data_IF_042485853282
#
_entry.id   IF_042485853282
#
_cell.length_a   1.000
_cell.length_b   1.000
_cell.length_c   1.000
_cell.angle_alpha   90.00
_cell.angle_beta   90.00
_cell.angle_gamma   90.00
#
_symmetry.space_group_name_H-M   'P 1'
#
loop_
_entity.id
_entity.type
_entity.pdbx_description
1 polymer ?
#
# COMPACT_ATOMS: atom_id res chain seq x y z
N UNK A 1 16.73 2.44 -13.82
CA UNK A 1 17.08 2.91 -12.46
C UNK A 1 15.77 1.69 -11.24
N UNK A 2 16.61 1.23 -10.49
CA UNK A 2 15.63 0.81 -9.64
C UNK A 2 15.24 2.08 -8.87
N UNK A 3 13.28 2.04 -8.87
CA UNK A 3 12.51 3.01 -8.19
C UNK A 3 12.73 3.26 -7.04
N UNK A 4 13.58 4.25 -6.34
CA UNK A 4 14.16 4.18 -4.87
C UNK A 4 12.06 4.34 -4.17
N UNK A 5 12.29 3.50 -3.46
CA UNK A 5 11.12 3.94 -2.20
C UNK A 5 11.79 4.88 -1.29
N UNK A 6 10.76 6.27 -1.49
CA UNK A 6 10.85 6.61 -0.43
C UNK A 6 10.27 6.30 0.67
N UNK A 7 10.99 5.80 2.15
CA UNK A 7 10.00 5.33 3.35
C UNK A 7 9.99 6.69 3.72
N UNK A 8 8.29 6.75 4.18
CA UNK A 8 7.80 8.14 4.48
C UNK A 8 8.69 8.57 5.70
N UNK A 9 8.07 9.36 6.33
CA UNK A 9 8.47 10.13 7.76
C UNK A 9 7.83 8.79 8.82
N UNK A 10 9.13 7.98 9.01
CA UNK A 10 9.21 6.93 10.48
C UNK A 10 8.45 7.77 12.08
N UNK A 11 7.92 7.73 12.60
CA UNK A 11 8.11 8.00 14.10
C UNK A 11 8.93 9.05 14.57
N UNK A 12 8.75 10.09 15.23
CA UNK A 12 9.27 11.34 16.03
C UNK A 12 11.16 10.45 16.69
N UNK A 13 10.83 9.11 17.01
CA UNK A 13 12.18 8.45 17.26
C UNK A 13 12.42 7.05 16.49
N UNK A 14 11.72 6.95 15.31
CA UNK A 14 11.81 5.43 15.11
C UNK A 14 13.09 4.92 14.27
N UNK A 15 13.43 6.34 13.31
CA UNK A 15 14.66 6.12 12.48
C UNK A 15 15.78 6.50 13.79
N UNK A 16 15.86 6.59 14.60
CA UNK A 16 16.72 7.03 16.22
C UNK A 16 16.95 5.48 16.38
N UNK A 17 16.14 4.81 16.34
CA UNK A 17 15.81 3.29 17.26
C UNK A 17 16.62 2.22 16.15
N UNK A 18 15.98 2.54 14.69
CA UNK A 18 16.13 1.68 13.57
C UNK A 18 18.12 1.61 13.87
N UNK A 19 18.49 3.05 14.26
CA UNK A 19 19.95 3.43 14.55
C UNK A 19 20.43 2.59 15.39
N UNK A 20 20.17 2.76 16.41
CA UNK A 20 20.70 2.07 17.79
C UNK A 20 20.83 0.60 17.56
N UNK A 21 19.63 0.12 17.44
CA UNK A 21 19.53 -0.87 16.97
C UNK A 21 20.48 -1.47 16.19
N UNK A 22 20.70 -0.95 14.98
CA UNK A 22 21.49 -1.59 13.38
C UNK A 22 22.89 -1.52 13.78
N UNK A 23 23.19 -0.48 14.81
CA UNK A 23 24.44 -0.36 15.62
C UNK A 23 24.79 -1.54 16.47
N UNK A 24 23.79 -2.13 17.54
CA UNK A 24 24.21 -3.10 18.56
C UNK A 24 24.29 -4.33 17.86
N UNK A 25 23.39 -4.40 16.77
CA UNK A 25 23.30 -5.50 15.82
C UNK A 25 24.63 -6.06 14.91
N UNK A 26 25.45 -5.26 14.61
CA UNK A 26 26.30 -4.81 13.48
C UNK A 26 26.12 -4.87 12.09
N UNK A 27 24.74 -4.70 12.33
CA UNK A 27 23.75 -4.69 10.89
C UNK A 27 23.88 -3.39 9.95
N UNK A 28 24.18 -3.32 8.70
CA UNK A 28 23.30 -2.05 8.07
C UNK A 28 22.03 -1.30 8.40
N UNK A 29 22.02 -0.22 8.85
CA UNK A 29 20.58 0.01 8.93
C UNK A 29 19.91 -0.16 7.64
N UNK A 30 20.33 0.25 6.95
CA UNK A 30 19.26 0.24 5.50
C UNK A 30 18.49 -1.36 4.87
N UNK A 31 19.66 -2.60 5.45
CA UNK A 31 19.45 -4.07 5.71
C UNK A 31 18.40 -4.65 6.69
N UNK A 32 18.76 -3.93 7.87
CA UNK A 32 17.39 -3.91 9.17
C UNK A 32 16.21 -3.08 8.29
N UNK A 33 16.11 -2.52 8.04
CA UNK A 33 15.09 -1.38 7.81
C UNK A 33 14.09 -2.30 6.40
N UNK A 34 14.88 -3.21 5.62
CA UNK A 34 14.42 -3.17 4.19
C UNK A 34 14.15 -4.87 4.89
N UNK A 35 14.69 -5.75 5.92
CA UNK A 35 13.95 -6.94 6.32
C UNK A 35 12.97 -6.78 6.92
N UNK A 36 12.85 -5.47 8.21
CA UNK A 36 11.07 -5.31 9.12
C UNK A 36 10.60 -4.96 8.11
N UNK A 37 10.66 -4.06 7.06
CA UNK A 37 9.18 -4.11 5.89
C UNK A 37 9.14 -5.25 5.43
N UNK A 38 9.75 -6.02 5.08
CA UNK A 38 9.42 -7.55 4.14
C UNK A 38 8.53 -8.25 5.18
N UNK A 39 9.18 -8.28 6.81
CA UNK A 39 8.57 -9.02 7.41
C UNK A 39 7.01 -8.77 7.54
N UNK A 40 6.87 -7.47 8.62
CA UNK A 40 5.59 -7.00 7.95
C UNK A 40 5.07 -6.90 6.89
N UNK A 41 5.09 -6.66 5.70
CA UNK A 41 4.19 -7.01 4.56
C UNK A 41 4.20 -8.24 4.71
N UNK A 42 4.77 -9.53 5.15
CA UNK A 42 5.01 -10.68 4.95
C UNK A 42 3.48 -11.00 6.17
N UNK A 43 3.23 -10.46 7.44
CA UNK A 43 2.99 -10.56 8.34
C UNK A 43 1.30 -9.89 7.80
N UNK A 44 1.55 -9.02 6.76
CA UNK A 44 -0.13 -8.30 6.72
C UNK A 44 -0.42 -8.67 5.20
N UNK A 45 0.52 -9.66 4.55
CA UNK A 45 -0.23 -9.93 3.56
C UNK A 45 -1.81 -10.74 3.18
N UNK A 46 -2.64 -11.03 3.76
CA UNK A 46 -3.81 -11.28 3.64
C UNK A 46 -4.73 -10.35 3.95
N UNK A 47 -4.55 -9.18 4.70
CA UNK A 47 -5.21 -8.28 5.18
C UNK A 47 -4.74 -7.20 3.77
N UNK A 48 -3.55 -7.14 3.66
CA UNK A 48 -3.86 -6.49 2.03
C UNK A 48 -4.00 -6.63 1.01
N UNK A 49 -4.44 -8.41 0.64
CA UNK A 49 -4.63 -8.37 -0.52
C UNK A 49 -6.54 -8.75 -0.07
N UNK A 50 -6.85 -8.45 0.99
CA UNK A 50 -8.50 -8.89 1.43
C UNK A 50 -8.77 -6.77 0.89
N UNK A 51 -8.24 -5.95 0.97
CA UNK A 51 -8.09 -4.57 0.73
C UNK A 51 -7.80 -4.15 -0.37
N UNK A 52 -7.25 -4.96 -1.50
CA UNK A 52 -7.01 -5.25 -2.26
C UNK A 52 -7.95 -5.39 -3.43
N UNK A 53 -8.81 -6.60 -3.26
CA UNK A 53 -9.95 -7.02 -3.94
C UNK A 53 -11.03 -6.09 -3.82
N UNK A 54 -11.55 -5.76 -2.26
CA UNK A 54 -12.48 -4.32 -1.99
C UNK A 54 -12.27 -3.41 -2.95
N UNK A 55 -11.34 -3.19 -2.47
CA UNK A 55 -11.37 -1.86 -3.52
C UNK A 55 -11.28 -2.24 -4.86
N UNK A 56 -10.83 -2.88 -5.71
CA UNK A 56 -10.83 -3.35 -6.84
C UNK A 56 -12.34 -3.67 -7.42
N UNK A 57 -13.14 -4.32 -6.48
CA UNK A 57 -14.81 -4.30 -6.09
C UNK A 57 -15.46 -3.04 -6.44
N UNK A 58 -14.92 -2.10 -5.97
CA UNK A 58 -15.31 -0.82 -5.72
C UNK A 58 -15.42 0.08 -6.76
N UNK A 59 -14.22 -0.46 -7.19
CA UNK A 59 -13.91 0.23 -9.26
C UNK A 59 -14.32 -1.01 -10.43
N UNK A 60 -15.04 -1.93 -10.08
CA UNK A 60 -15.74 -2.55 -11.04
C UNK A 60 -14.13 -3.66 -12.14
N UNK A 61 -12.86 -3.43 -10.98
CA UNK A 61 -11.64 -3.95 -12.03
C UNK A 61 -11.62 -5.32 -11.27
N UNK A 62 -10.37 -5.72 -11.93
CA UNK A 62 -9.71 -7.60 -11.32
C UNK A 62 -8.48 -7.00 -10.54
N UNK A 63 -8.48 -7.49 -9.05
CA UNK A 63 -7.20 -6.79 -8.69
C UNK A 63 -5.61 -6.96 -9.08
N UNK A 64 -5.74 -8.03 -9.81
CA UNK A 64 -4.19 -8.07 -10.68
C UNK A 64 -4.31 -6.21 -11.36
N UNK A 65 -5.29 -6.11 -11.81
CA UNK A 65 -5.32 -4.48 -12.80
C UNK A 65 -5.04 -3.61 -11.66
N UNK A 66 -5.93 -3.64 -10.78
CA UNK A 66 -5.56 -2.32 -9.30
C UNK A 66 -4.34 -2.75 -9.01
N UNK A 67 -3.37 -3.86 -9.30
CA UNK A 67 -2.59 -4.03 -8.58
C UNK A 67 -1.18 -3.51 -9.50
N UNK A 68 -0.98 -3.75 -10.51
CA UNK A 68 -0.78 -3.07 -11.18
C UNK A 68 -0.64 -1.66 -11.62
N UNK A 69 -2.15 -1.00 -11.48
CA UNK A 69 -2.09 0.32 -11.66
C UNK A 69 -1.26 0.80 -10.55
N UNK A 70 -1.16 0.88 -8.79
CA UNK A 70 -0.88 0.74 -8.04
C UNK A 70 0.53 1.20 -8.23
N UNK A 71 1.09 0.34 -8.34
CA UNK A 71 2.65 -0.12 -8.89
C UNK A 71 3.30 0.64 -9.65
N UNK A 72 2.53 1.00 -10.90
CA UNK A 72 2.61 2.11 -11.84
C UNK A 72 2.24 3.61 -11.43
N UNK A 73 1.44 3.92 -10.38
CA UNK A 73 1.52 5.22 -9.94
C UNK A 73 0.68 5.39 -8.70
N UNK A 74 1.35 5.67 -7.54
CA UNK A 74 1.09 5.26 -6.03
C UNK A 74 -0.26 6.04 -6.02
N UNK A 75 -0.37 7.61 -6.64
CA UNK A 75 -1.72 8.49 -6.47
C UNK A 75 -2.65 7.94 -7.15
N UNK A 76 -2.65 6.79 -7.73
CA UNK A 76 -3.56 6.04 -7.99
C UNK A 76 -5.07 6.27 -7.75
N UNK A 77 -5.32 6.04 -6.88
CA UNK A 77 -6.62 5.88 -5.56
C UNK A 77 -7.21 7.38 -5.46
N UNK A 78 -6.04 8.30 -5.46
CA UNK A 78 -6.25 9.41 -5.40
C UNK A 78 -7.22 10.48 -6.09
N UNK A 79 -6.51 9.98 -7.18
CA UNK A 79 -6.75 10.39 -8.76
C UNK A 79 -8.05 9.56 -9.47
N UNK A 80 -8.71 8.41 -9.05
CA UNK A 80 -9.92 7.50 -9.17
C UNK A 80 -10.47 7.00 -7.64
N UNK A 81 -11.06 8.09 -7.55
CA UNK A 81 -12.00 7.90 -6.20
C UNK A 81 -12.51 6.87 -6.40
N UNK A 82 -13.07 5.86 -5.12
CA UNK A 82 -14.25 4.54 -5.03
C UNK A 82 -15.96 5.42 -5.88
N UNK A 83 -16.51 5.24 -6.64
CA UNK A 83 -18.04 5.51 -6.37
C UNK A 83 -18.73 5.57 -5.45
N UNK A 84 -19.14 6.97 -4.64
CA UNK A 84 -19.88 6.99 -4.27
C UNK A 84 -21.00 6.64 -4.08
N UNK A 85 -21.99 5.92 -2.88
CA UNK A 85 -23.11 5.03 -3.07
C UNK A 85 -24.21 5.47 -3.86
N UNK A 86 -24.14 7.22 -4.07
CA UNK A 86 -25.44 7.65 -4.43
C UNK A 86 -25.75 7.80 -6.39
N UNK A 87 -24.92 6.91 -6.52
CA UNK A 87 -24.59 6.95 -8.35
C UNK A 87 -25.41 5.74 -8.81
N UNK A 88 -25.79 5.33 -7.88
CA UNK A 88 -26.75 3.28 -8.25
C UNK A 88 -27.66 3.67 -8.90
N UNK A 89 -28.40 4.17 -8.55
CA UNK A 89 -30.15 3.92 -7.84
C UNK A 89 -30.87 4.42 -9.54
N UNK A 90 -30.07 5.21 -10.59
CA UNK A 90 -30.83 5.79 -11.80
C UNK A 90 -31.47 5.03 -12.93
N UNK A 91 -30.75 3.81 -13.20
CA UNK A 91 -30.86 2.87 -14.21
C UNK A 91 -31.48 1.90 -14.27
N UNK A 92 -32.20 1.63 -13.71
CA UNK A 92 -33.52 0.62 -13.19
C UNK A 92 -35.07 1.07 -13.23
N UNK A 93 -35.06 2.51 -13.46
CA UNK A 93 -36.73 3.28 -13.46
C UNK A 93 -37.45 3.61 -14.74
N UNK A 94 -37.64 2.55 -15.38
CA UNK A 94 -38.63 2.54 -16.61
C UNK A 94 -38.71 1.31 -17.79
N UNK A 95 -39.76 0.45 -17.39
CA UNK A 95 -40.62 -0.03 -18.06
C UNK A 95 -41.91 -0.48 -17.22
#
# INVERSE_FOLDING_TARGET
MPKRFTIGPLGEHDDHWLTVWAALIGKNKTNLATALIGLRVREKKEMLQDMLEYSAQLRGMTPESLFNALLSNPHYLEQHPAPTGDEREDATGSI
#
